data_IF_342269782626
#
_entry.id   IF_342269782626
#
_cell.length_a   1.000
_cell.length_b   1.000
_cell.length_c   1.000
_cell.angle_alpha   90.00
_cell.angle_beta   90.00
_cell.angle_gamma   90.00
#
_symmetry.space_group_name_H-M   'P 1'
#
loop_
_entity.id
_entity.type
_entity.pdbx_description
1 polymer ?
#
# COMPACT_ATOMS: atom_id res chain seq x y z
N UNK A 1 13.42 8.00 -5.65
CA UNK A 1 12.82 7.48 -4.53
C UNK A 1 14.30 7.74 -3.60
N UNK A 2 14.25 8.07 -2.76
CA UNK A 2 15.28 8.27 -1.70
C UNK A 2 16.33 6.95 -1.65
N UNK A 3 15.58 5.97 -1.06
CA UNK A 3 15.94 4.65 -0.97
C UNK A 3 16.83 4.22 -1.98
N UNK A 4 17.06 4.68 -3.09
CA UNK A 4 17.98 4.00 -4.18
C UNK A 4 19.30 4.81 -4.05
N UNK A 5 19.31 5.85 -3.45
CA UNK A 5 20.52 6.90 -3.47
C UNK A 5 21.29 5.65 -1.82
N UNK A 6 20.95 5.14 -1.37
CA UNK A 6 21.08 4.80 -0.07
C UNK A 6 22.11 3.34 0.00
N UNK A 7 21.25 2.99 -0.60
CA UNK A 7 21.82 0.90 -0.96
C UNK A 7 22.88 1.31 -1.92
N UNK A 8 23.57 0.18 -2.05
CA UNK A 8 24.76 0.02 -2.77
C UNK A 8 24.09 -0.52 -3.85
N UNK A 9 24.74 -0.82 -5.06
CA UNK A 9 24.60 -1.93 -5.85
C UNK A 9 24.54 -3.54 -5.92
N UNK A 10 23.17 -3.63 -6.10
CA UNK A 10 22.66 -5.33 -5.46
C UNK A 10 21.88 -5.35 -3.73
N UNK A 11 22.04 -3.96 -3.48
CA UNK A 11 21.34 -3.79 -2.07
C UNK A 11 19.84 -3.88 -2.24
N UNK A 12 18.95 -4.61 -1.23
CA UNK A 12 17.19 -4.59 -1.28
C UNK A 12 17.02 -4.05 -0.39
N UNK A 13 15.88 -3.61 -0.72
CA UNK A 13 14.30 -2.33 -0.02
C UNK A 13 13.51 -3.76 0.66
N UNK A 14 13.17 -4.24 1.61
CA UNK A 14 11.88 -4.69 1.97
C UNK A 14 11.43 -3.40 2.64
N UNK A 15 10.01 -3.13 1.85
CA UNK A 15 9.10 -2.14 1.92
C UNK A 15 7.80 -2.68 2.01
N UNK A 16 7.05 -2.57 3.21
CA UNK A 16 5.76 -3.06 3.98
C UNK A 16 5.02 -1.86 3.26
N UNK A 17 3.72 -2.11 2.37
CA UNK A 17 2.64 -1.30 1.95
C UNK A 17 1.54 -1.41 2.04
N UNK A 18 0.36 -0.73 1.69
CA UNK A 18 -0.74 -2.09 2.18
C UNK A 18 -1.23 -1.74 0.15
N UNK A 19 -1.67 -3.07 -0.50
CA UNK A 19 -1.84 -3.44 -1.65
C UNK A 19 -3.29 -3.66 -1.95
N UNK A 20 -4.11 -3.57 -3.13
CA UNK A 20 -5.41 -4.11 -3.66
C UNK A 20 -5.77 -5.36 -2.46
N UNK A 21 -4.44 -5.93 -2.58
CA UNK A 21 -4.80 -7.77 -1.68
C UNK A 21 -4.95 -7.17 -0.18
N UNK A 22 -4.21 -6.26 0.63
CA UNK A 22 -4.57 -5.70 1.71
C UNK A 22 -6.04 -5.17 1.56
N UNK A 23 -6.12 -4.49 1.05
CA UNK A 23 -8.12 -3.95 1.18
C UNK A 23 -8.43 -5.28 1.13
N UNK A 24 -8.85 -6.00 -0.06
CA UNK A 24 -9.01 -7.69 0.11
C UNK A 24 -9.22 -8.70 1.20
N UNK A 25 -8.19 -8.48 1.73
CA UNK A 25 -7.79 -9.59 2.89
C UNK A 25 -8.26 -9.01 4.45
N UNK A 26 -8.57 -8.05 4.47
CA UNK A 26 -8.57 -7.18 5.58
C UNK A 26 -9.61 -7.90 6.75
N UNK A 27 -10.12 -7.96 7.64
CA UNK A 27 -10.89 -8.28 8.76
C UNK A 27 -11.24 -7.55 9.85
N UNK A 28 -12.51 -7.51 10.35
CA UNK A 28 -12.74 -6.79 11.66
C UNK A 28 -12.05 -6.79 12.90
N UNK A 29 -11.10 -7.71 12.55
CA UNK A 29 -10.03 -7.43 14.05
C UNK A 29 -8.48 -6.99 13.76
N UNK A 30 -8.52 -6.44 12.29
CA UNK A 30 -7.30 -5.97 12.28
C UNK A 30 -6.95 -4.89 12.40
N UNK A 31 -5.49 -3.85 12.89
CA UNK A 31 -6.25 -2.67 13.30
C UNK A 31 -6.51 -1.71 12.59
N UNK A 32 -6.41 -1.68 10.61
CA UNK A 32 -6.40 -1.06 9.70
C UNK A 32 -8.12 -0.89 9.00
N UNK A 33 -9.02 -1.69 10.03
CA UNK A 33 -10.20 -2.47 9.22
C UNK A 33 -11.18 -1.16 9.72
N UNK A 34 -11.24 -0.87 10.67
CA UNK A 34 -11.98 0.64 11.35
C UNK A 34 -11.72 2.03 10.97
N UNK A 35 -10.26 2.35 10.64
CA UNK A 35 -10.22 3.62 9.94
C UNK A 35 -10.24 3.17 8.40
N UNK A 36 -11.05 2.20 7.81
CA UNK A 36 -10.90 2.68 6.79
C UNK A 36 -12.21 2.51 6.41
N UNK A 37 -12.72 1.25 6.79
CA UNK A 37 -14.20 0.72 6.44
C UNK A 37 -15.52 1.92 7.41
N UNK A 38 -15.12 2.77 8.37
CA UNK A 38 -15.69 3.85 8.89
C UNK A 38 -15.19 5.15 8.80
N UNK A 39 -14.38 5.17 7.45
CA UNK A 39 -14.06 6.56 6.55
C UNK A 39 -15.36 7.32 5.92
N UNK A 40 -15.54 8.14 6.34
CA UNK A 40 -16.86 9.15 5.83
C UNK A 40 -16.81 9.33 4.24
N UNK A 41 -15.53 9.24 3.65
CA UNK A 41 -15.80 9.14 2.33
C UNK A 41 -15.62 7.34 1.45
N UNK A 42 -16.02 6.76 2.61
CA UNK A 42 -15.05 5.05 1.71
C UNK A 42 -15.51 4.53 0.81
N UNK A 43 -17.17 4.41 0.50
CA UNK A 43 -18.86 4.51 -0.43
C UNK A 43 -18.05 5.28 -1.87
N UNK A 44 -17.40 6.53 -1.48
CA UNK A 44 -17.55 7.48 -2.54
C UNK A 44 -16.20 6.97 -3.13
N UNK A 45 -15.10 5.95 -3.03
CA UNK A 45 -13.52 6.09 -2.88
C UNK A 45 -13.29 4.77 -3.62
N UNK A 46 -14.19 3.75 -2.84
CA UNK A 46 -14.07 2.38 -3.09
C UNK A 46 -14.95 1.34 -3.00
N UNK A 47 -15.45 0.23 -3.56
CA UNK A 47 -16.55 -0.64 -3.19
C UNK A 47 -16.28 -1.47 -2.12
N UNK A 48 -16.96 -0.42 -1.01
CA UNK A 48 -16.62 -1.29 0.28
C UNK A 48 -16.95 -2.31 0.43
N UNK A 49 -18.40 -3.11 -0.39
CA UNK A 49 -18.57 -4.96 -0.24
C UNK A 49 -17.42 -5.48 -0.99
N UNK A 50 -17.08 -5.47 -2.52
CA UNK A 50 -16.28 -6.21 -3.39
C UNK A 50 -14.60 -5.95 -2.68
N UNK A 51 -14.22 -4.57 -1.90
CA UNK A 51 -13.24 -4.06 -1.35
C UNK A 51 -12.30 -3.89 -1.99
N UNK A 52 -12.66 -2.90 -3.71
CA UNK A 52 -11.43 -2.58 -4.84
C UNK A 52 -11.86 -1.21 -5.30
N UNK A 53 -10.75 -1.00 -5.70
CA UNK A 53 -11.29 0.69 -6.07
C UNK A 53 -10.36 0.56 -7.73
N UNK A 54 -10.85 1.99 -8.15
CA UNK A 54 -10.46 2.26 -9.38
C UNK A 54 -9.27 3.33 -9.20
N UNK A 55 -8.66 3.63 -10.35
CA UNK A 55 -7.12 4.19 -10.70
C UNK A 55 -6.12 3.41 -10.02
N UNK A 56 -5.06 4.01 -9.52
CA UNK A 56 -3.35 3.58 -9.28
C UNK A 56 -3.38 2.70 -7.92
N UNK A 57 -4.08 3.92 -7.06
CA UNK A 57 -4.13 3.69 -5.90
C UNK A 57 -5.28 4.30 -5.04
N UNK A 58 -4.99 4.02 -4.05
CA UNK A 58 -6.96 4.56 -3.10
C UNK A 58 -5.64 5.49 -1.65
N UNK A 59 -6.64 6.43 -1.54
CA UNK A 59 -6.39 7.19 -0.42
C UNK A 59 -7.29 7.47 0.63
N UNK A 60 -7.30 7.34 1.27
CA UNK A 60 -8.12 7.47 2.42
C UNK A 60 -7.45 8.48 3.58
N UNK A 61 -8.36 9.55 3.72
CA UNK A 61 -7.60 10.68 4.57
C UNK A 61 -8.04 11.42 5.42
N UNK A 62 -7.36 11.29 6.93
CA UNK A 62 -8.39 11.34 7.91
C UNK A 62 -7.77 13.10 8.27
N UNK A 63 -8.89 14.13 8.01
CA UNK A 63 -8.70 15.41 9.03
C UNK A 63 -8.91 15.75 10.16
N UNK A 64 -8.39 15.05 11.64
CA UNK A 64 -8.43 15.75 12.55
C UNK A 64 -7.78 16.61 13.16
N UNK A 65 -8.34 18.01 13.06
CA UNK A 65 -7.49 18.76 13.99
C UNK A 65 -6.34 18.86 13.59
N UNK A 66 -5.06 18.38 14.19
CA UNK A 66 -3.70 19.38 14.21
C UNK A 66 -2.98 17.75 13.41
N UNK A 67 -3.75 16.60 13.44
CA UNK A 67 -3.17 15.13 12.81
C UNK A 67 -3.85 15.41 11.92
N UNK A 68 -2.95 14.56 10.87
CA UNK A 68 -2.78 14.17 9.39
C UNK A 68 -2.71 12.88 9.13
N UNK A 69 -3.57 11.83 9.15
CA UNK A 69 -3.13 10.61 8.87
C UNK A 69 -3.68 9.83 7.51
N UNK A 70 -3.42 9.26 6.64
CA UNK A 70 -3.71 9.00 5.38
C UNK A 70 -3.32 7.41 5.20
N UNK A 71 -4.58 6.51 5.21
CA UNK A 71 -4.15 5.33 4.66
C UNK A 71 -4.14 4.83 2.95
N UNK A 72 -3.07 4.36 2.48
CA UNK A 72 -3.25 4.78 0.95
C UNK A 72 -2.58 2.77 0.79
N UNK A 73 -3.54 2.90 -0.41
CA UNK A 73 -3.48 1.32 -0.88
C UNK A 73 -3.08 1.51 -2.32
N UNK A 74 -2.02 0.66 -2.60
CA UNK A 74 -1.47 0.77 -4.02
C UNK A 74 -1.96 -0.68 -5.27
N UNK A 75 -2.49 -0.32 -6.02
CA UNK A 75 -2.08 -1.36 -7.43
C UNK A 75 -0.93 -2.18 -7.56
N UNK A 76 -0.62 -3.01 -7.07
CA UNK A 76 0.54 -3.89 -7.39
C UNK A 76 1.32 -3.88 -8.52
N UNK A 77 0.06 -3.40 -9.83
CA UNK A 77 0.36 -2.99 -11.36
C UNK A 77 1.06 -1.55 -10.97
N UNK A 78 0.90 -0.82 -10.58
CA UNK A 78 0.83 0.85 -9.89
C UNK A 78 2.34 0.23 -9.59
N UNK A 79 2.90 -0.36 -8.59
CA UNK A 79 4.30 -0.29 -8.15
C UNK A 79 5.03 -1.22 -9.30
N UNK A 80 4.67 -2.26 -9.88
CA UNK A 80 5.32 -2.89 -10.58
C UNK A 80 6.42 -1.58 -11.89
N UNK A 81 5.15 -1.15 -12.35
CA UNK A 81 5.32 0.12 -13.26
C UNK A 81 5.88 1.28 -13.16
N UNK A 82 5.63 1.87 -12.05
CA UNK A 82 6.76 2.97 -11.49
C UNK A 82 7.39 3.09 -10.74
N UNK A 83 7.68 2.06 -9.44
CA UNK A 83 9.03 2.22 -8.92
C UNK A 83 9.64 0.88 -9.38
N UNK A 84 9.28 0.09 -10.66
CA UNK A 84 9.84 -0.60 -10.93
C UNK A 84 10.88 0.06 -12.52
N UNK A 85 11.26 1.45 -12.53
CA UNK A 85 11.79 2.55 -13.48
C UNK A 85 12.51 2.95 -12.44
N UNK A 86 12.87 2.88 -11.03
CA UNK A 86 13.73 3.23 -10.51
C UNK A 86 14.73 2.18 -9.67
N UNK A 87 13.83 0.72 -9.23
CA UNK A 87 15.08 -0.11 -8.62
C UNK A 87 13.94 -1.35 -9.26
N UNK A 88 14.47 -2.63 -9.77
CA UNK A 88 14.32 -3.76 -9.87
C UNK A 88 12.72 -4.19 -9.02
N UNK A 89 11.69 -4.33 -9.36
CA UNK A 89 11.00 -4.82 -8.25
C UNK A 89 10.85 -6.93 -8.38
N UNK A 90 11.87 -7.25 -7.61
CA UNK A 90 11.73 -8.52 -7.36
C UNK A 90 11.23 -9.74 -6.65
N UNK A 91 10.15 -9.22 -5.63
CA UNK A 91 9.38 -9.95 -5.47
C UNK A 91 8.11 -9.26 -4.47
N UNK A 92 6.90 -9.98 -4.71
CA UNK A 92 5.64 -9.23 -4.14
C UNK A 92 5.36 -10.47 -3.00
N UNK A 93 5.27 -10.41 -1.15
CA UNK A 93 4.76 -10.97 -0.90
C UNK A 93 3.54 -10.41 0.26
N UNK A 94 2.54 -11.68 0.03
CA UNK A 94 1.46 -11.20 0.81
C UNK A 94 1.44 -11.18 1.91
N UNK A 95 0.91 -10.09 2.91
CA UNK A 95 0.23 -10.60 4.33
C UNK A 95 1.56 -11.00 5.20
N UNK A 96 2.90 -10.23 4.75
CA UNK A 96 4.33 -10.17 5.13
C UNK A 96 4.87 -9.41 5.78
N UNK A 97 4.81 -8.82 6.73
CA UNK A 97 4.04 -9.12 8.06
C UNK A 97 2.32 -9.00 8.27
N UNK A 98 1.65 -10.01 8.59
CA UNK A 98 1.09 -10.26 9.47
C UNK A 98 -0.57 -9.48 8.25
N UNK A 99 -0.24 -8.45 8.50
CA UNK A 99 -1.64 -7.25 8.13
C UNK A 99 -0.83 -6.33 6.67
N UNK A 100 0.17 -6.31 6.37
CA UNK A 100 0.54 -5.73 5.22
C UNK A 100 1.64 -6.33 3.87
N UNK A 101 1.36 -6.21 2.79
CA UNK A 101 1.83 -6.85 1.90
C UNK A 101 3.50 -5.88 1.72
N UNK A 102 4.16 -6.69 1.06
CA UNK A 102 5.52 -6.21 0.79
C UNK A 102 6.05 -6.73 -0.71
N UNK A 103 6.48 -5.19 -0.77
CA UNK A 103 7.69 -5.22 -2.22
C UNK A 103 8.90 -5.54 -1.83
N UNK A 104 9.53 -6.42 -2.64
CA UNK A 104 11.21 -6.02 -2.38
C UNK A 104 11.63 -5.69 -3.27
N UNK A 105 12.06 -4.87 -3.39
CA UNK A 105 13.26 -3.39 -4.61
C UNK A 105 14.29 -4.29 -4.38
N UNK A 106 15.44 -4.18 -5.66
CA UNK A 106 16.68 -4.42 -5.95
C UNK A 106 17.13 -3.15 -6.42
N UNK A 107 18.03 -3.06 -6.21
CA UNK A 107 18.93 -1.62 -6.63
C UNK A 107 19.79 -2.22 -7.82
N UNK A 108 19.91 -2.21 -8.92
CA UNK A 108 20.75 -2.28 -10.29
C UNK A 108 21.81 -1.51 -10.58
#
# INVERSE_FOLDING_TARGET
MELRRILRPGGIAWITLHTEGTLKDMTPDWPLWSPVMKHPKAASLFDTEARTFEGERLVLRWLSGRSYSSNVFYKEAYVRSHWGRIMEVADFRRRHPSFQDVVILRKT
#
